data_IF_470667789074
#
_entry.id   IF_470667789074
#
_cell.length_a   1.000
_cell.length_b   1.000
_cell.length_c   1.000
_cell.angle_alpha   90.00
_cell.angle_beta   90.00
_cell.angle_gamma   90.00
#
_symmetry.space_group_name_H-M   'P 1'
#
loop_
_entity.id
_entity.type
_entity.pdbx_description
1 polymer ?
#
# COMPACT_ATOMS: atom_id res chain seq x y z
N UNK A 1 17.23 -8.32 -29.02
CA UNK A 1 16.37 -8.93 -29.48
C UNK A 1 16.59 -10.32 -29.70
N UNK A 2 16.47 -11.22 -28.44
CA UNK A 2 16.31 -12.54 -28.22
C UNK A 2 15.14 -13.40 -28.69
N UNK A 3 15.04 -14.42 -29.54
CA UNK A 3 13.72 -14.49 -30.40
C UNK A 3 12.53 -15.48 -29.33
N UNK A 4 11.52 -15.52 -29.10
CA UNK A 4 11.01 -15.90 -28.51
C UNK A 4 10.58 -17.70 -28.79
N UNK A 5 11.01 -18.50 -27.96
CA UNK A 5 11.24 -19.88 -28.35
C UNK A 5 9.56 -20.26 -28.16
N UNK A 6 8.82 -21.04 -29.70
CA UNK A 6 7.43 -21.35 -29.34
C UNK A 6 6.72 -21.43 -27.56
N UNK A 7 7.70 -22.35 -26.84
CA UNK A 7 7.25 -22.15 -25.81
C UNK A 7 6.85 -21.22 -24.97
N UNK A 8 7.97 -20.12 -25.13
CA UNK A 8 7.37 -19.23 -24.58
C UNK A 8 6.32 -18.43 -24.86
N UNK A 9 5.72 -18.34 -26.09
CA UNK A 9 4.68 -17.97 -26.96
C UNK A 9 3.03 -18.82 -25.72
N UNK A 10 3.40 -20.41 -25.39
CA UNK A 10 2.53 -20.78 -24.71
C UNK A 10 2.55 -20.81 -23.05
N UNK A 11 3.36 -20.40 -22.61
CA UNK A 11 3.84 -20.03 -20.69
C UNK A 11 3.49 -18.72 -20.65
N UNK A 12 2.06 -18.22 -20.93
CA UNK A 12 1.28 -16.92 -20.70
C UNK A 12 0.96 -17.44 -19.66
N UNK A 13 0.58 -16.16 -18.34
CA UNK A 13 -0.47 -16.22 -17.48
C UNK A 13 -2.16 -16.50 -17.63
N UNK A 14 -2.39 -16.56 -18.79
CA UNK A 14 -4.03 -16.46 -19.13
C UNK A 14 -3.92 -18.29 -19.77
N UNK A 15 -2.93 -18.61 -20.22
CA UNK A 15 -2.80 -20.08 -20.47
C UNK A 15 -2.52 -21.05 -19.16
N UNK A 16 -1.80 -20.43 -18.24
CA UNK A 16 -1.24 -21.31 -16.80
C UNK A 16 -2.97 -21.25 -16.26
N UNK A 17 -3.05 -20.19 -16.14
CA UNK A 17 -4.25 -19.85 -15.14
C UNK A 17 -5.48 -20.76 -15.89
N UNK A 18 -5.62 -20.92 -16.99
CA UNK A 18 -6.71 -21.61 -17.57
C UNK A 18 -6.67 -23.51 -17.72
N UNK A 19 -5.62 -23.81 -17.19
CA UNK A 19 -5.11 -24.97 -16.72
C UNK A 19 -4.38 -25.95 -18.06
N UNK A 20 -3.95 -24.99 -19.79
CA UNK A 20 -3.73 -25.62 -20.60
C UNK A 20 -3.13 -27.11 -21.13
N UNK A 21 -3.65 -28.11 -21.46
CA UNK A 21 -3.68 -29.19 -21.28
C UNK A 21 -1.76 -29.61 -21.71
N UNK A 22 -1.30 -28.43 -22.08
CA UNK A 22 0.39 -29.05 -22.74
C UNK A 22 1.17 -28.25 -21.90
N UNK A 23 0.64 -27.57 -20.87
CA UNK A 23 1.55 -27.22 -19.98
C UNK A 23 1.73 -28.07 -18.79
N UNK A 24 2.91 -28.97 -18.72
CA UNK A 24 2.46 -29.97 -17.32
C UNK A 24 2.73 -29.88 -16.38
N UNK A 25 3.94 -28.69 -16.14
CA UNK A 25 4.46 -28.11 -14.97
C UNK A 25 5.06 -26.33 -15.25
N UNK A 26 4.82 -25.40 -14.36
CA UNK A 26 5.30 -24.18 -14.34
C UNK A 26 5.65 -24.00 -12.80
N UNK A 27 6.60 -23.30 -12.76
CA UNK A 27 6.94 -22.38 -11.52
C UNK A 27 7.93 -20.65 -12.22
N UNK A 28 7.86 -20.06 -10.79
CA UNK A 28 8.39 -18.24 -10.85
C UNK A 28 9.99 -18.90 -11.13
N UNK A 29 10.34 -18.38 -12.14
CA UNK A 29 11.99 -18.06 -12.19
C UNK A 29 12.35 -16.74 -11.05
N UNK A 30 12.90 -17.26 -10.35
CA UNK A 30 13.28 -16.90 -8.66
C UNK A 30 14.58 -16.02 -9.07
N UNK A 31 15.74 -16.61 -10.52
CA UNK A 31 16.61 -15.97 -10.59
C UNK A 31 16.39 -14.82 -11.54
N UNK A 32 15.48 -14.62 -12.30
CA UNK A 32 15.66 -13.38 -12.76
C UNK A 32 14.90 -11.90 -12.23
N UNK A 33 15.64 -11.01 -12.67
CA UNK A 33 15.90 -9.47 -12.14
C UNK A 33 14.40 -8.90 -11.71
N UNK A 34 13.23 -9.24 -12.47
CA UNK A 34 11.98 -8.49 -12.69
C UNK A 34 10.93 -9.61 -11.54
N UNK A 35 11.63 -10.84 -10.79
CA UNK A 35 10.72 -11.32 -10.03
C UNK A 35 10.95 -10.81 -8.26
N UNK A 36 10.10 -10.63 -8.05
CA UNK A 36 9.65 -10.34 -6.52
C UNK A 36 8.79 -10.69 -5.77
N UNK A 37 9.13 -10.91 -4.60
CA UNK A 37 8.86 -11.59 -3.55
C UNK A 37 7.33 -10.63 -2.92
N UNK A 38 6.17 -10.86 -3.15
CA UNK A 38 5.28 -9.74 -2.85
C UNK A 38 3.52 -10.42 -2.27
N UNK A 39 2.75 -9.93 -2.37
CA UNK A 39 1.88 -10.87 -1.65
C UNK A 39 0.95 -11.65 -2.83
N UNK A 40 1.15 -11.07 -4.30
CA UNK A 40 0.80 -11.98 -5.18
C UNK A 40 1.38 -13.73 -5.08
N UNK A 41 2.31 -13.84 -4.47
CA UNK A 41 2.91 -14.75 -4.19
C UNK A 41 2.55 -15.43 -2.68
N UNK A 42 2.43 -14.82 -1.97
CA UNK A 42 2.28 -15.12 -0.56
C UNK A 42 0.48 -15.25 -0.49
N UNK A 43 -0.31 -14.71 -0.89
CA UNK A 43 -2.00 -15.22 -1.47
C UNK A 43 -1.89 -15.95 -2.11
N UNK A 44 -0.97 -16.85 -3.26
CA UNK A 44 -1.37 -17.17 -4.32
C UNK A 44 -2.34 -16.47 -5.31
N UNK A 45 -2.14 -15.25 -5.76
CA UNK A 45 -2.97 -14.41 -6.50
C UNK A 45 -2.84 -14.57 -8.26
N UNK A 46 -1.84 -15.23 -8.23
CA UNK A 46 -1.42 -15.03 -9.57
C UNK A 46 -2.70 -15.38 -10.45
N UNK A 47 -3.74 -16.02 -10.60
CA UNK A 47 -4.47 -16.77 -11.22
C UNK A 47 -6.19 -15.84 -10.78
N UNK A 48 -5.98 -14.90 -9.99
CA UNK A 48 -7.31 -14.14 -9.30
C UNK A 48 -7.53 -13.21 -10.37
N UNK A 49 -8.83 -12.70 -10.59
CA UNK A 49 -9.48 -11.41 -11.47
C UNK A 49 -8.73 -10.57 -11.00
N UNK A 50 -8.27 -9.83 -12.50
CA UNK A 50 -7.95 -8.52 -12.03
C UNK A 50 -8.31 -7.41 -11.46
N UNK A 51 -9.53 -7.69 -11.29
CA UNK A 51 -10.60 -6.95 -10.84
C UNK A 51 -10.52 -7.34 -9.01
N UNK A 52 -10.86 -8.01 -9.31
CA UNK A 52 -10.42 -8.11 -7.19
C UNK A 52 -9.23 -8.26 -6.55
N UNK A 53 -8.16 -7.77 -7.54
CA UNK A 53 -6.67 -7.62 -6.99
C UNK A 53 -7.12 -6.08 -7.21
N UNK A 54 -7.34 -5.55 -8.11
CA UNK A 54 -7.37 -3.95 -7.70
C UNK A 54 -8.61 -3.54 -6.68
N UNK A 55 -9.71 -4.73 -6.26
CA UNK A 55 -10.35 -3.91 -5.29
C UNK A 55 -9.82 -4.29 -3.87
N UNK A 56 -8.72 -4.70 -3.42
CA UNK A 56 -8.16 -4.84 -2.56
C UNK A 56 -7.79 -3.48 -2.48
N UNK A 57 -6.87 -3.00 -3.38
CA UNK A 57 -5.64 -1.42 -2.69
C UNK A 57 -6.74 -0.74 -2.88
N UNK A 58 -8.02 -0.65 -3.55
CA UNK A 58 -9.45 0.56 -3.56
C UNK A 58 -9.88 0.69 -2.02
N UNK A 59 -10.35 0.01 -1.52
CA UNK A 59 -10.47 -0.71 0.47
C UNK A 59 -10.02 0.83 0.69
N UNK A 60 -8.82 0.92 0.22
CA UNK A 60 -7.73 1.69 1.14
C UNK A 60 -8.10 3.00 0.58
N UNK A 61 -8.68 3.39 -0.28
CA UNK A 61 -9.79 4.96 -0.27
C UNK A 61 -10.82 4.68 -0.24
N UNK A 62 -11.74 3.37 -0.63
CA UNK A 62 -13.16 3.46 0.02
C UNK A 62 -12.93 4.35 1.45
N UNK A 63 -12.20 3.43 2.58
CA UNK A 63 -12.04 3.61 4.07
C UNK A 63 -11.63 4.97 4.43
N UNK A 64 -10.72 5.51 3.22
CA UNK A 64 -10.67 7.44 3.56
C UNK A 64 -11.19 7.97 3.24
N UNK A 65 -12.36 7.51 1.61
CA UNK A 65 -13.62 8.45 1.47
C UNK A 65 -14.95 8.37 2.46
N UNK A 66 -14.62 7.57 3.21
CA UNK A 66 -15.83 7.51 4.04
C UNK A 66 -15.79 8.56 5.36
N UNK A 67 -14.51 8.36 5.51
CA UNK A 67 -14.44 9.65 6.84
C UNK A 67 -14.68 10.63 6.51
N UNK A 68 -14.14 10.99 5.47
CA UNK A 68 -13.89 12.86 5.15
C UNK A 68 -14.94 13.65 5.49
N UNK A 69 -16.83 12.77 5.24
CA UNK A 69 -17.71 13.15 5.74
C UNK A 69 -17.79 13.68 7.27
N UNK A 70 -17.16 13.12 7.95
CA UNK A 70 -17.09 12.97 9.64
C UNK A 70 -16.33 13.47 10.41
N UNK A 71 -15.14 13.24 9.45
CA UNK A 71 -13.40 13.04 10.55
C UNK A 71 -13.01 14.37 10.76
N UNK A 72 -13.64 15.55 10.14
CA UNK A 72 -13.04 16.78 9.87
C UNK A 72 -13.86 17.67 11.23
N UNK A 73 -14.72 17.16 11.41
CA UNK A 73 -15.96 17.62 12.60
C UNK A 73 -15.72 17.64 13.70
N UNK A 74 -15.27 15.88 13.75
CA UNK A 74 -14.97 15.26 15.11
C UNK A 74 -13.60 15.82 15.09
N UNK A 75 -12.66 16.28 15.16
CA UNK A 75 -11.23 17.15 14.82
C UNK A 75 -11.87 18.59 16.01
N UNK A 76 -12.61 18.59 15.45
CA UNK A 76 -13.44 20.15 15.41
C UNK A 76 -13.52 20.28 17.16
N UNK A 77 -14.32 19.39 17.40
CA UNK A 77 -15.39 18.88 18.56
C UNK A 77 -13.94 18.42 19.39
N UNK A 78 -13.67 17.38 19.07
CA UNK A 78 -13.47 16.67 20.63
C UNK A 78 -11.85 16.80 20.75
N UNK A 79 -11.40 18.17 19.72
CA UNK A 79 -9.63 18.80 19.93
C UNK A 79 -8.92 17.46 18.99
N UNK A 80 -8.04 17.91 18.09
CA UNK A 80 -7.30 17.41 17.56
C UNK A 80 -6.28 16.83 17.89
N UNK A 81 -5.78 17.19 19.09
CA UNK A 81 -4.56 16.84 19.40
C UNK A 81 -4.41 15.10 19.91
N UNK A 82 -5.56 15.07 20.72
CA UNK A 82 -5.68 13.32 20.86
C UNK A 82 -6.08 12.33 20.17
N UNK A 83 -7.19 13.11 19.08
CA UNK A 83 -7.57 12.57 17.65
C UNK A 83 -5.91 12.04 16.67
N UNK A 84 -5.03 13.28 17.13
CA UNK A 84 -3.95 12.42 16.48
C UNK A 84 -3.14 11.36 17.05
N UNK A 85 -2.89 11.49 18.30
CA UNK A 85 -2.00 10.72 19.60
C UNK A 85 -2.95 9.38 19.46
N UNK A 86 -3.82 9.21 19.14
CA UNK A 86 -4.95 7.65 19.11
C UNK A 86 -4.50 6.94 18.11
N UNK A 87 -4.70 7.92 16.82
CA UNK A 87 -4.39 7.30 15.47
C UNK A 87 -3.29 7.01 15.16
N UNK A 88 -2.17 7.80 15.69
CA UNK A 88 -0.81 6.76 15.52
C UNK A 88 -0.57 5.64 15.93
N UNK A 89 -1.26 5.48 17.20
CA UNK A 89 -0.97 4.38 18.04
C UNK A 89 -1.75 3.35 17.22
N UNK A 90 -3.06 3.38 16.16
CA UNK A 90 -3.67 2.14 15.57
C UNK A 90 -3.34 2.50 14.08
N UNK A 91 -2.50 3.55 13.66
CA UNK A 91 -1.94 3.16 12.45
C UNK A 91 -0.44 1.94 12.60
N UNK A 92 0.22 1.75 13.76
CA UNK A 92 1.10 1.28 14.29
C UNK A 92 0.36 -0.22 14.59
N UNK A 93 -0.74 -0.22 14.99
CA UNK A 93 -1.12 -1.05 14.99
C UNK A 93 -1.50 -2.08 13.38
N UNK A 94 -2.23 -1.20 12.80
CA UNK A 94 -2.94 -1.80 11.35
C UNK A 94 -1.27 -2.03 10.12
N UNK A 95 -0.19 -1.35 10.77
CA UNK A 95 0.57 -1.83 10.03
C UNK A 95 1.53 -3.67 10.44
N UNK A 96 1.14 -3.54 11.73
CA UNK A 96 1.69 -4.95 12.37
C UNK A 96 0.67 -5.79 11.88
N UNK A 97 -0.70 -5.80 11.91
CA UNK A 97 -1.50 -6.35 11.21
C UNK A 97 -1.55 -7.09 9.48
N UNK A 98 -0.94 -5.74 8.57
CA UNK A 98 -0.67 -5.90 7.34
C UNK A 98 0.56 -6.69 7.10
N UNK A 99 1.50 -6.90 7.80
CA UNK A 99 2.65 -7.27 7.93
C UNK A 99 2.57 -8.74 8.14
N UNK A 100 1.85 -9.72 9.44
CA UNK A 100 1.22 -10.58 9.46
C UNK A 100 -0.22 -11.24 9.46
N UNK A 101 -0.54 -10.69 8.02
CA UNK A 101 -1.56 -11.01 7.20
C UNK A 101 -1.60 -12.48 7.06
N UNK A 102 -2.68 -13.71 7.68
CA UNK A 102 -2.87 -14.81 7.58
C UNK A 102 -3.35 -15.01 6.59
N UNK A 103 -4.39 -14.34 5.95
CA UNK A 103 -5.28 -14.27 4.79
C UNK A 103 -5.55 -13.20 4.01
N UNK A 104 -5.92 -13.30 2.71
CA UNK A 104 -5.94 -11.86 1.65
C UNK A 104 -7.51 -10.90 2.03
N UNK A 105 -8.57 -12.03 2.68
CA UNK A 105 -9.55 -10.89 3.80
C UNK A 105 -9.58 -10.43 4.63
N UNK A 106 -8.79 -10.99 4.98
CA UNK A 106 -7.96 -10.03 6.47
C UNK A 106 -6.93 -8.77 6.11
N UNK A 107 -6.20 -9.01 5.13
CA UNK A 107 -5.56 -7.95 4.71
C UNK A 107 -6.39 -7.04 3.84
N UNK A 108 -7.28 -7.49 3.53
CA UNK A 108 -8.57 -6.30 2.84
C UNK A 108 -9.16 -5.79 3.57
N UNK A 109 -10.26 -6.45 5.17
CA UNK A 109 -10.16 -5.99 6.01
C UNK A 109 -8.92 -4.82 6.95
N UNK A 110 -8.00 -5.04 7.10
CA UNK A 110 -7.07 -4.24 7.59
C UNK A 110 -6.44 -2.98 6.79
N UNK A 111 -6.54 -3.34 5.49
CA UNK A 111 -6.40 -2.24 4.49
C UNK A 111 -7.90 -1.08 4.37
N UNK A 112 -8.84 -1.57 4.91
CA UNK A 112 -10.09 -0.63 4.88
C UNK A 112 -10.23 0.06 5.92
N UNK A 113 -9.37 -0.86 7.43
CA UNK A 113 -9.59 0.23 8.39
C UNK A 113 -8.30 1.40 8.33
N UNK A 114 -7.15 0.43 7.89
CA UNK A 114 -5.87 1.72 8.26
C UNK A 114 -6.15 3.06 6.85
N UNK A 115 -7.13 2.52 5.67
CA UNK A 115 -7.41 3.76 4.87
C UNK A 115 -8.82 4.89 5.52
N UNK A 116 -9.49 4.05 6.85
CA UNK A 116 -10.22 4.96 7.41
C UNK A 116 -9.44 5.85 8.19
N UNK A 117 -8.57 5.24 8.95
CA UNK A 117 -7.95 5.93 10.17
C UNK A 117 -6.86 7.17 9.24
N UNK A 118 -5.92 6.74 8.17
CA UNK A 118 -5.10 7.50 6.96
C UNK A 118 -6.11 8.65 7.05
N UNK A 119 -7.26 8.93 6.99
CA UNK A 119 -7.97 10.41 6.91
C UNK A 119 -7.58 11.34 7.60
N UNK A 120 -7.27 11.20 8.86
CA UNK A 120 -6.97 11.79 10.23
C UNK A 120 -5.23 12.03 9.64
N UNK A 121 -4.61 11.36 9.65
CA UNK A 121 -3.07 11.48 9.18
C UNK A 121 -3.03 13.03 8.26
N UNK A 122 -3.99 12.24 7.00
CA UNK A 122 -3.61 13.72 6.34
C UNK A 122 -4.35 14.53 6.28
N UNK A 123 -5.53 14.72 6.88
CA UNK A 123 -6.46 16.00 7.10
C UNK A 123 -6.27 16.69 8.18
N UNK A 124 -6.50 16.04 9.66
CA UNK A 124 -6.26 16.45 10.86
C UNK A 124 -5.43 16.98 11.34
N UNK A 125 -4.41 16.10 11.21
CA UNK A 125 -2.94 16.34 11.58
C UNK A 125 -1.97 17.13 10.81
N UNK A 126 -1.78 17.33 9.22
CA UNK A 126 -2.07 18.74 8.10
C UNK A 126 -2.42 19.59 8.62
N UNK A 127 -3.58 19.48 8.73
CA UNK A 127 -4.66 21.01 9.42
C UNK A 127 -4.08 21.33 10.80
N UNK A 128 -3.86 20.61 11.65
CA UNK A 128 -2.92 20.90 13.49
C UNK A 128 -1.86 21.49 12.57
N UNK A 129 -0.53 20.69 11.96
CA UNK A 129 0.34 21.35 11.73
C UNK A 129 0.39 22.52 11.00
N UNK A 130 -0.40 22.90 9.95
CA UNK A 130 -0.82 24.52 10.03
C UNK A 130 -1.21 25.72 10.62
N UNK A 131 -1.94 24.98 11.31
CA UNK A 131 -2.45 25.99 12.63
C UNK A 131 -1.37 26.27 13.59
N UNK A 132 -0.38 25.40 14.10
CA UNK A 132 0.86 25.75 14.70
C UNK A 132 1.59 26.21 13.98
N UNK A 133 1.67 26.81 12.32
CA UNK A 133 2.75 27.42 12.01
C UNK A 133 2.54 28.67 11.90
N UNK A 134 3.88 29.42 11.96
CA UNK A 134 2.90 30.93 11.84
C UNK A 134 2.51 31.26 9.93
N UNK A 135 2.03 32.04 10.48
CA UNK A 135 1.50 32.43 8.59
C UNK A 135 1.95 32.78 7.44
N UNK A 136 3.71 33.43 7.78
CA UNK A 136 4.52 33.10 6.97
C UNK A 136 5.42 32.72 6.48
N UNK A 137 5.06 30.98 7.42
CA UNK A 137 5.87 29.87 7.29
C UNK A 137 4.83 28.85 6.31
N UNK A 138 3.49 28.75 6.92
CA UNK A 138 2.58 28.06 6.67
C UNK A 138 2.62 27.28 5.34
N UNK A 139 3.04 28.14 3.86
CA UNK A 139 2.75 28.01 2.25
C UNK A 139 4.56 26.86 2.28
N UNK A 140 5.02 27.37 2.61
CA UNK A 140 6.72 26.67 2.53
C UNK A 140 6.05 25.17 3.14
N UNK A 141 5.92 24.93 4.86
CA UNK A 141 5.91 23.85 5.24
C UNK A 141 4.92 23.07 4.68
N UNK A 142 3.79 23.58 3.96
CA UNK A 142 2.99 22.92 3.71
C UNK A 142 3.28 22.15 2.12
N UNK A 143 3.74 23.27 1.29
CA UNK A 143 4.48 22.41 0.16
C UNK A 143 5.05 21.50 0.32
N UNK A 144 6.17 21.55 1.54
CA UNK A 144 7.07 20.92 1.43
C UNK A 144 6.78 19.58 2.28
N UNK A 145 5.55 19.47 3.27
CA UNK A 145 4.60 18.21 3.34
C UNK A 145 4.50 17.26 2.07
N UNK A 146 3.88 18.25 1.46
CA UNK A 146 3.02 17.30 0.14
C UNK A 146 4.24 16.55 -0.92
N UNK A 147 5.06 17.51 -1.09
CA UNK A 147 6.28 16.74 -1.97
C UNK A 147 6.85 15.68 -0.88
N UNK A 148 6.91 15.40 -0.18
CA UNK A 148 7.70 14.16 0.65
C UNK A 148 6.78 13.53 0.90
N UNK A 149 5.35 13.67 1.11
CA UNK A 149 4.14 12.24 0.99
C UNK A 149 4.44 11.70 -0.40
N UNK A 150 4.50 12.96 -1.35
CA UNK A 150 4.06 12.44 -2.95
C UNK A 150 5.47 11.36 -3.23
N UNK A 151 7.02 12.18 -3.30
CA UNK A 151 7.98 10.83 -3.08
C UNK A 151 8.12 9.62 -2.41
N UNK A 152 7.18 8.91 -1.93
CA UNK A 152 7.07 7.60 -1.21
C UNK A 152 6.81 6.96 -2.14
N UNK A 153 6.20 7.00 -3.23
CA UNK A 153 5.72 6.17 -4.33
C UNK A 153 7.28 5.83 -5.47
N UNK A 154 8.20 7.49 -5.36
CA UNK A 154 9.24 6.94 -6.10
C UNK A 154 10.31 6.46 -5.41
N UNK A 155 9.90 6.59 -4.06
CA UNK A 155 11.51 5.71 -3.04
C UNK A 155 10.56 4.17 -2.99
N UNK A 156 9.78 3.51 -3.14
CA UNK A 156 8.91 2.44 -3.24
C UNK A 156 9.60 1.72 -4.73
N UNK A 157 9.61 2.71 -5.71
CA UNK A 157 10.11 2.29 -6.80
C UNK A 157 11.62 2.55 -6.98
N UNK A 158 12.57 2.84 -6.49
CA UNK A 158 13.84 2.70 -6.46
C UNK A 158 14.20 1.46 -5.50
N UNK A 159 13.49 1.74 -4.28
CA UNK A 159 14.09 0.30 -3.35
C UNK A 159 13.70 -1.21 -4.41
N UNK A 160 12.91 -1.21 -4.95
CA UNK A 160 12.28 -2.61 -5.29
C UNK A 160 13.21 -3.29 -6.73
N UNK A 161 13.49 -1.65 -7.64
CA UNK A 161 14.07 -2.01 -8.44
C UNK A 161 16.23 -2.03 -8.43
N UNK A 162 16.73 -1.40 -6.97
CA UNK A 162 17.99 -1.57 -6.76
C UNK A 162 18.75 -2.03 -5.47
N UNK A 163 17.46 -2.10 -4.36
CA UNK A 163 17.78 -2.92 -3.17
C UNK A 163 17.40 -4.12 -3.00
N UNK A 164 15.97 -4.76 -2.90
CA UNK A 164 15.64 -5.79 -2.46
C UNK A 164 14.15 -5.94 -3.21
N UNK A 165 14.29 -7.61 -4.05
CA UNK A 165 12.77 -7.82 -3.94
C UNK A 165 11.78 -8.09 -2.92
N UNK A 166 12.59 -8.26 -1.72
CA UNK A 166 11.28 -8.80 -0.71
C UNK A 166 10.15 -7.29 0.01
N UNK A 167 9.40 -7.86 -0.20
CA UNK A 167 7.91 -6.57 0.35
C UNK A 167 8.11 -6.61 1.64
N UNK A 168 8.56 -7.67 2.38
CA UNK A 168 8.50 -7.47 4.00
C UNK A 168 9.57 -6.58 4.07
N UNK A 169 10.55 -6.26 4.05
CA UNK A 169 11.37 -5.05 4.39
C UNK A 169 11.43 -3.77 4.04
N UNK A 170 10.69 -3.77 3.04
CA UNK A 170 10.35 -2.25 2.51
C UNK A 170 8.94 -2.13 3.75
N UNK A 171 8.10 -2.49 3.93
CA UNK A 171 6.88 -2.32 5.19
C UNK A 171 7.50 -1.85 6.37
N UNK A 172 8.96 -2.72 6.23
CA UNK A 172 9.61 -2.97 7.93
C UNK A 172 9.93 -1.73 8.35
N UNK A 173 10.58 -1.19 7.06
CA UNK A 173 10.91 0.61 7.33
C UNK A 173 9.92 1.47 7.43
N UNK A 174 8.65 1.56 7.05
CA UNK A 174 7.72 2.09 6.60
C UNK A 174 7.37 2.09 8.44
N UNK A 175 7.31 0.90 9.22
CA UNK A 175 6.76 0.92 10.35
C UNK A 175 7.74 1.74 11.45
N UNK A 176 9.21 1.35 11.12
CA UNK A 176 9.97 2.44 12.12
C UNK A 176 9.83 3.95 11.40
N UNK A 177 8.98 4.28 10.87
CA UNK A 177 8.62 6.03 10.18
C UNK A 177 7.92 6.17 10.76
N UNK A 178 6.69 5.12 11.00
CA UNK A 178 5.07 5.48 11.29
C UNK A 178 4.90 6.61 12.85
#
# INVERSE_FOLDING_TARGET
MSGLTDQDAICTSENICAKDPRIRSWDIDWEHDNSLHNWHHQFDLMCWPKAQIGLISSMFFFGWCVTLLWMPRMGDIYGRKWLIAYNNLLCLGFYLGVMFAPNVYFLAAVIFLWGFFNSIRTNVNFLFMMELMPSNKQNFVGTFWNCFEGCINLFATFYFMFVSTHWFNFVAIGLIFQ
#
